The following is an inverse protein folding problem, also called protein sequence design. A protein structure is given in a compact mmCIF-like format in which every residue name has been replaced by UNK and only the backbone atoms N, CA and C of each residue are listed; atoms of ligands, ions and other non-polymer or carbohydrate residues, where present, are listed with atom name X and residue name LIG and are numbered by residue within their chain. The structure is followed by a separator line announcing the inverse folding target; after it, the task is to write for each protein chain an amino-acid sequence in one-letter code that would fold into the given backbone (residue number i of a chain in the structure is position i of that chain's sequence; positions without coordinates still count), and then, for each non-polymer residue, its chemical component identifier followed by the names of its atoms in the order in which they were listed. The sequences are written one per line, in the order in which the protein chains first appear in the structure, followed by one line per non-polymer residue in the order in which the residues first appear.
data_IF_161840048090
#
_entry.id   IF_161840048090
#
_cell.length_a   1.000
_cell.length_b   1.000
_cell.length_c   1.000
_cell.angle_alpha   90.00
_cell.angle_beta   90.00
_cell.angle_gamma   90.00
#
_symmetry.space_group_name_H-M   'P 1'
#
loop_
_entity.id
_entity.type
_entity.pdbx_description
1 polymer ?
#
# COMPACT_ATOMS: atom_id res chain seq x y z
N UNK A 1 -17.21 -10.73 9.21
CA UNK A 1 -16.51 -9.92 7.74
C UNK A 1 -14.91 -9.74 7.69
N UNK A 2 -14.38 -10.02 6.02
CA UNK A 2 -12.70 -10.15 6.24
C UNK A 2 -12.63 -8.29 5.57
N UNK A 3 -11.35 -8.08 6.84
CA UNK A 3 -10.69 -7.25 6.46
C UNK A 3 -10.42 -7.14 4.74
N UNK A 4 -10.65 -6.12 3.93
CA UNK A 4 -10.23 -5.91 2.98
C UNK A 4 -8.51 -6.18 2.77
N UNK A 5 -7.83 -6.94 1.81
CA UNK A 5 -5.84 -6.68 1.44
C UNK A 5 -5.58 -5.27 1.73
N UNK A 6 -6.28 -4.06 0.88
CA UNK A 6 -6.14 -3.04 1.01
C UNK A 6 -7.18 -1.79 0.90
N UNK A 7 -6.14 -1.01 1.39
CA UNK A 7 -7.24 0.33 2.02
C UNK A 7 -6.75 1.59 1.69
N UNK A 8 -7.37 2.40 0.82
CA UNK A 8 -7.50 3.45 0.70
C UNK A 8 -7.86 4.60 1.90
N UNK A 9 -6.59 5.57 2.00
CA UNK A 9 -7.04 6.32 2.84
C UNK A 9 -6.43 7.86 2.66
N UNK A 10 -7.03 8.23 3.66
CA UNK A 10 -6.43 9.81 2.96
C UNK A 10 -6.33 10.75 3.94
N UNK A 11 -5.47 11.59 4.32
CA UNK A 11 -4.67 12.34 4.89
C UNK A 11 -5.80 13.66 5.51
N UNK A 12 -6.10 13.96 6.40
CA UNK A 12 -6.66 15.09 6.53
C UNK A 12 -6.01 16.65 6.25
N UNK A 13 -4.63 16.61 7.30
CA UNK A 13 -3.41 17.16 7.53
C UNK A 13 -3.02 17.02 5.96
N UNK A 14 -3.22 16.59 5.37
CA UNK A 14 -2.09 16.45 3.63
C UNK A 14 -3.23 16.17 2.82
N UNK A 15 -3.98 16.83 2.43
CA UNK A 15 -5.25 16.25 1.35
C UNK A 15 -5.00 15.87 0.01
N UNK A 16 -3.60 16.44 -0.21
CA UNK A 16 -3.06 16.07 -1.99
C UNK A 16 -2.55 14.73 -1.96
N UNK A 17 -2.07 13.95 -0.49
CA UNK A 17 -1.62 12.81 -0.46
C UNK A 17 -2.75 11.50 -0.51
N UNK A 18 -2.40 10.27 -0.91
CA UNK A 18 -3.47 9.51 -0.96
C UNK A 18 -2.60 8.53 -0.38
N UNK A 19 -2.82 7.48 0.17
CA UNK A 19 -2.32 6.31 0.97
C UNK A 19 -2.95 4.97 0.46
N UNK A 20 -2.11 3.90 0.07
CA UNK A 20 -3.29 2.85 0.58
C UNK A 20 -2.16 1.80 1.65
N UNK A 21 -3.33 1.27 2.36
CA UNK A 21 -2.54 0.41 3.53
C UNK A 21 -2.88 -0.89 3.40
N UNK A 22 -1.84 -1.58 3.19
CA UNK A 22 -1.73 -3.08 3.40
C UNK A 22 -2.11 -3.88 4.76
N UNK A 23 -3.30 -4.17 4.46
CA UNK A 23 -3.68 -4.47 6.12
C UNK A 23 -3.12 -6.38 6.71
N UNK A 24 -2.54 -6.81 5.94
CA UNK A 24 -1.80 -7.94 6.24
C UNK A 24 -0.39 -8.13 6.18
N UNK A 25 -0.19 -9.24 7.38
CA UNK A 25 1.67 -8.85 7.74
C UNK A 25 2.33 -9.24 6.26
N UNK A 26 3.32 -8.18 6.06
CA UNK A 26 3.99 -7.13 6.48
C UNK A 26 3.02 -5.77 6.29
N UNK A 27 2.35 -5.58 7.06
CA UNK A 27 1.49 -4.13 6.98
C UNK A 27 2.56 -2.69 6.46
N UNK A 28 1.78 -1.87 5.36
CA UNK A 28 2.67 -0.73 4.83
C UNK A 28 1.53 0.16 5.06
N UNK A 29 2.22 1.08 4.39
CA UNK A 29 1.54 2.64 4.28
C UNK A 29 1.88 2.86 3.06
N UNK A 30 1.40 3.10 1.89
CA UNK A 30 2.25 3.40 0.17
C UNK A 30 1.91 4.83 0.06
N UNK A 31 2.22 6.02 0.12
CA UNK A 31 2.20 7.18 -0.66
C UNK A 31 2.17 6.64 -2.16
N UNK A 32 0.86 6.99 -2.91
CA UNK A 32 0.83 6.73 -4.11
C UNK A 32 1.31 7.90 -5.04
N UNK A 33 1.36 9.59 -4.33
CA UNK A 33 1.70 10.47 -4.98
C UNK A 33 3.46 10.74 -4.80
N UNK A 34 3.81 10.10 -3.81
CA UNK A 34 5.61 10.37 -3.71
C UNK A 34 6.00 8.93 -3.93
N UNK A 35 5.38 8.36 -4.04
CA UNK A 35 5.91 6.77 -4.12
C UNK A 35 7.04 6.22 -2.87
N UNK A 36 6.03 6.49 -1.99
CA UNK A 36 7.36 6.51 -0.65
C UNK A 36 6.18 5.41 0.40
N UNK A 37 7.35 4.47 0.94
CA UNK A 37 6.35 3.12 1.73
C UNK A 37 7.41 3.40 2.88
N UNK A 38 5.99 3.22 4.14
CA UNK A 38 6.26 3.33 5.58
C UNK A 38 6.14 1.51 5.57
N UNK A 39 6.73 0.72 5.96
CA UNK A 39 6.58 -0.46 6.93
C UNK A 39 6.01 -0.59 8.26
N UNK A 40 4.96 -0.69 8.47
CA UNK A 40 3.66 -0.75 10.00
C UNK A 40 5.04 -2.11 11.04
N UNK A 41 5.44 -3.07 10.18
CA UNK A 41 5.50 -3.77 11.13
C UNK A 41 7.05 -4.32 11.18
N UNK A 42 7.86 -4.35 12.32
CA UNK A 42 9.06 -4.74 12.01
C UNK A 42 9.47 -6.05 11.25
N UNK A 43 10.21 -5.69 10.20
CA UNK A 43 10.92 -7.06 9.43
C UNK A 43 12.33 -6.74 10.20
N UNK A 44 12.91 -8.29 10.11
CA UNK A 44 14.12 -8.55 10.39
C UNK A 44 14.56 -8.69 9.03
N UNK A 45 15.66 -8.03 9.34
CA UNK A 45 17.13 -7.75 7.81
C UNK A 45 17.21 -8.51 6.80
N UNK A 46 17.69 -10.03 7.67
CA UNK A 46 17.52 -11.13 7.13
C UNK A 46 16.76 -11.63 6.28
N UNK A 47 15.36 -11.27 6.75
CA UNK A 47 13.81 -12.21 6.00
C UNK A 47 13.32 -10.81 4.77
N UNK A 48 13.51 -9.59 5.26
CA UNK A 48 13.49 -9.00 4.37
C UNK A 48 14.18 -8.92 3.26
N UNK A 49 15.94 -9.30 3.20
CA UNK A 49 16.44 -9.80 2.29
C UNK A 49 15.72 -10.69 1.29
N UNK A 50 15.61 -11.76 2.18
CA UNK A 50 15.53 -13.28 1.85
C UNK A 50 13.89 -13.46 0.75
N UNK A 51 13.18 -12.04 1.41
CA UNK A 51 12.12 -12.36 0.61
C UNK A 51 11.48 -10.78 0.06
N UNK A 52 12.71 -10.30 -0.59
CA UNK A 52 12.83 -8.62 -1.19
C UNK A 52 11.88 -8.86 -2.33
N UNK A 53 11.78 -10.19 -3.44
CA UNK A 53 11.17 -10.12 -4.34
C UNK A 53 9.44 -9.84 -4.14
N UNK A 54 8.72 -10.84 -3.09
CA UNK A 54 7.31 -10.80 -2.39
C UNK A 54 7.23 -9.13 -1.88
N UNK A 55 8.12 -8.54 -0.87
CA UNK A 55 7.96 -7.07 -0.74
C UNK A 55 7.73 -6.39 -2.01
N UNK A 56 8.42 -6.09 -2.68
CA UNK A 56 8.30 -5.81 -3.96
C UNK A 56 7.32 -5.89 -4.66
N UNK A 57 6.84 -7.10 -4.67
CA UNK A 57 5.65 -7.30 -5.45
C UNK A 57 4.20 -7.24 -4.33
N UNK A 58 4.23 -6.64 -3.73
CA UNK A 58 2.95 -6.12 -2.39
C UNK A 58 2.78 -5.04 -2.88
N UNK A 59 4.02 -4.14 -3.05
CA UNK A 59 4.01 -2.57 -3.17
C UNK A 59 3.56 -2.45 -4.79
N UNK A 60 3.76 -3.42 -6.01
CA UNK A 60 3.52 -3.01 -6.97
C UNK A 60 1.61 -3.59 -6.83
N UNK A 61 1.79 -4.38 -5.89
CA UNK A 61 -0.01 -5.20 -5.85
C UNK A 61 -0.52 -3.88 -5.77
N UNK A 62 -0.50 -2.77 -4.45
CA UNK A 62 -1.17 -1.54 -4.01
C UNK A 62 -1.11 -0.66 -5.21
N UNK A 63 -0.19 -0.26 -6.27
CA UNK A 63 -0.16 0.47 -7.35
C UNK A 63 -1.50 0.25 -7.99
N UNK A 64 -0.71 -1.47 -8.23
CA UNK A 64 -2.31 -1.19 -9.55
C UNK A 64 -3.87 -1.49 -8.60
N UNK A 65 -3.93 -1.95 -6.98
CA UNK A 65 -5.18 -1.71 -6.63
C UNK A 65 -5.74 -0.29 -6.46
N UNK A 66 -4.77 0.78 -6.43
CA UNK A 66 -5.17 2.35 -6.71
C UNK A 66 -5.51 2.60 -7.90
N UNK A 67 -4.39 2.18 -9.24
CA UNK A 67 -5.08 2.12 -10.29
C UNK A 67 -5.96 1.73 -10.73
N UNK A 68 -6.94 0.54 -10.24
CA UNK A 68 -8.29 0.04 -10.43
C UNK A 68 -9.05 0.56 -9.47
N UNK A 69 -8.64 1.24 -8.25
CA UNK A 69 -9.81 2.17 -7.95
C UNK A 69 -10.22 3.51 -8.67
N UNK A 70 -9.24 4.10 -8.98
CA UNK A 70 -9.14 5.28 -9.87
C UNK A 70 -9.78 5.45 -10.79
N UNK A 71 -9.63 3.95 -11.36
CA UNK A 71 -10.61 3.68 -12.53
C UNK A 71 -12.29 3.90 -12.82
N UNK A 72 -12.67 2.71 -11.44
CA UNK A 72 -14.12 3.29 -11.18
C UNK A 72 -14.59 4.60 -10.46
N UNK A 73 -13.72 5.46 -10.42
CA UNK A 73 -14.13 6.62 -10.71
C UNK A 73 -14.27 7.28 -11.48
N UNK A 74 -13.55 7.12 -12.30
CA UNK A 74 -13.56 8.00 -13.93
C UNK A 74 -14.46 7.34 -14.42
N UNK A 75 -14.98 6.17 -14.44
CA UNK A 75 -16.14 5.32 -15.46
C UNK A 75 -17.59 6.02 -15.11
N UNK A 76 -17.48 6.64 -13.90
CA UNK A 76 -18.96 7.45 -13.59
C UNK A 76 -18.78 8.60 -13.84
#
# INVERSE_FOLDING_TARGET
MKTPKFLIADSLDFPDDIYVLHTEYPRFLLNVITEEVEWLDDIPEKEAFENQDELIRLVEEAFEFYDKEMEKYEEE
#
